data_IF_627975164556
#
_entry.id   IF_627975164556
#
_cell.length_a   1.000
_cell.length_b   1.000
_cell.length_c   1.000
_cell.angle_alpha   90.00
_cell.angle_beta   90.00
_cell.angle_gamma   90.00
#
_symmetry.space_group_name_H-M   'P 1'
#
loop_
_entity.id
_entity.type
_entity.pdbx_description
1 polymer ?
#
# COMPACT_ATOMS: atom_id res chain seq x y z
N UNK A 1 6.08 17.60 14.18
CA UNK A 1 5.90 17.55 12.70
C UNK A 1 4.82 16.04 12.59
N UNK A 2 3.66 16.40 11.92
CA UNK A 2 2.96 15.03 11.69
C UNK A 2 3.71 13.67 11.59
N UNK A 3 3.53 13.26 11.88
CA UNK A 3 3.69 11.48 11.67
C UNK A 3 3.04 10.70 10.90
N UNK A 4 3.55 9.80 9.74
CA UNK A 4 2.97 9.46 8.69
C UNK A 4 3.03 7.92 8.82
N UNK A 5 1.62 6.85 8.43
CA UNK A 5 1.93 6.03 8.60
C UNK A 5 0.90 5.35 7.63
N UNK A 6 1.64 4.21 6.49
CA UNK A 6 0.91 3.70 5.33
C UNK A 6 0.70 2.39 5.29
N UNK A 7 -0.85 1.55 4.85
CA UNK A 7 -0.90 0.49 5.07
C UNK A 7 -1.76 0.26 3.97
N UNK A 8 -1.41 -0.98 3.55
CA UNK A 8 -2.42 -1.84 2.37
C UNK A 8 -3.47 -3.05 2.85
N UNK A 9 -4.46 -2.88 2.54
CA UNK A 9 -5.48 -3.67 2.64
C UNK A 9 -5.64 -4.85 1.49
N UNK A 10 -5.21 -5.81 1.86
CA UNK A 10 -5.84 -7.04 0.40
C UNK A 10 -7.25 -7.59 0.85
N UNK A 11 -8.39 -7.61 -0.18
CA UNK A 11 -9.77 -7.96 0.28
C UNK A 11 -9.78 -9.36 -0.79
N UNK A 12 -9.86 -10.16 -0.20
CA UNK A 12 -9.47 -11.55 -1.39
C UNK A 12 -11.35 -11.63 -2.08
N UNK A 13 -11.09 -12.62 -3.52
CA UNK A 13 -12.20 -13.13 -4.04
C UNK A 13 -13.47 -13.44 -3.21
N UNK A 14 -12.48 -14.63 -2.23
CA UNK A 14 -13.81 -15.36 -1.72
C UNK A 14 -14.08 -14.89 -0.72
N UNK A 15 -15.33 -14.57 -0.23
CA UNK A 15 -15.86 -14.03 0.93
C UNK A 15 -15.99 -14.77 2.06
N UNK A 16 -14.95 -15.89 1.86
CA UNK A 16 -14.80 -16.60 3.39
C UNK A 16 -13.34 -16.72 3.85
N UNK A 17 -12.57 -15.92 2.63
CA UNK A 17 -11.13 -15.63 3.36
C UNK A 17 -10.92 -14.28 4.08
N UNK A 18 -10.45 -13.80 5.29
CA UNK A 18 -10.12 -12.45 5.64
C UNK A 18 -9.43 -11.84 5.12
N UNK A 19 -9.53 -10.60 4.79
CA UNK A 19 -8.42 -9.24 4.52
C UNK A 19 -7.30 -9.63 5.06
N UNK A 20 -6.44 -9.47 4.02
CA UNK A 20 -4.86 -9.29 4.69
C UNK A 20 -4.37 -8.13 5.18
N UNK A 21 -3.69 -7.35 5.98
CA UNK A 21 -3.27 -6.23 6.44
C UNK A 21 -1.49 -6.32 6.12
N UNK A 22 -1.09 -5.36 5.35
CA UNK A 22 0.53 -5.30 5.43
C UNK A 22 0.97 -3.97 5.21
N UNK A 23 1.94 -3.70 5.60
CA UNK A 23 2.96 -2.14 5.59
C UNK A 23 2.74 -2.06 4.23
N UNK A 24 2.88 -0.60 3.86
CA UNK A 24 3.32 0.12 2.36
C UNK A 24 4.44 -0.38 1.66
N UNK A 25 4.24 -1.46 0.37
CA UNK A 25 5.81 -1.94 0.25
C UNK A 25 6.74 -0.53 0.21
N UNK A 26 7.85 -0.90 0.60
CA UNK A 26 8.98 -0.32 0.26
C UNK A 26 9.55 0.28 -1.24
N UNK A 27 9.29 -0.74 -2.07
CA UNK A 27 9.46 -0.26 -3.22
C UNK A 27 8.12 0.32 -4.10
N UNK A 28 7.15 0.74 -3.93
CA UNK A 28 5.98 1.54 -4.27
C UNK A 28 6.45 2.59 -3.91
N UNK A 29 7.08 3.59 -4.43
CA UNK A 29 7.21 5.18 -4.37
C UNK A 29 6.12 5.79 -4.16
N UNK A 30 6.27 5.93 -2.44
CA UNK A 30 4.73 6.63 -2.07
C UNK A 30 4.33 8.13 -2.43
N UNK A 31 6.00 8.72 -2.93
CA UNK A 31 4.99 10.43 -3.45
C UNK A 31 4.21 9.95 -5.10
N UNK A 32 4.73 9.36 -5.31
CA UNK A 32 4.42 8.95 -6.74
C UNK A 32 3.31 7.98 -6.57
N UNK A 33 2.67 7.12 -5.96
CA UNK A 33 1.77 6.43 -5.37
C UNK A 33 0.89 7.71 -5.38
N UNK A 34 0.79 8.31 -4.45
CA UNK A 34 -0.34 9.06 -4.03
C UNK A 34 -0.92 10.33 -4.99
N UNK A 35 0.24 11.15 -5.62
CA UNK A 35 0.40 11.96 -6.74
C UNK A 35 -0.78 11.22 -7.93
N UNK A 36 -0.54 9.92 -7.94
CA UNK A 36 -1.43 9.29 -9.38
C UNK A 36 -2.21 8.58 -9.15
N UNK A 37 -2.77 8.52 -7.54
CA UNK A 37 -4.06 8.06 -7.47
C UNK A 37 -4.91 9.03 -6.58
N UNK A 38 -4.70 10.53 -7.22
CA UNK A 38 -5.01 11.48 -5.71
C UNK A 38 -6.50 11.48 -6.01
N UNK A 39 -7.05 11.28 -7.55
CA UNK A 39 -8.71 11.22 -7.80
C UNK A 39 -9.56 10.39 -7.25
N UNK A 40 -8.96 9.67 -6.62
CA UNK A 40 -9.35 8.42 -6.09
C UNK A 40 -9.37 8.24 -4.45
N UNK A 41 -8.96 9.61 -3.82
CA UNK A 41 -8.79 10.02 -2.61
C UNK A 41 -10.79 9.80 -1.65
N UNK A 42 -10.24 8.95 -0.67
CA UNK A 42 -11.69 9.13 -0.12
C UNK A 42 -11.34 9.46 1.27
N UNK A 43 -11.55 10.23 1.80
CA UNK A 43 -11.49 11.12 2.98
C UNK A 43 -12.81 10.16 3.81
N UNK A 44 -12.28 9.22 5.07
CA UNK A 44 -12.77 8.17 6.08
C UNK A 44 -13.27 9.37 7.32
N UNK A 45 -13.03 10.53 7.00
CA UNK A 45 -13.66 11.52 8.07
C UNK A 45 -13.81 11.20 9.80
N UNK A 46 -12.55 10.42 9.69
CA UNK A 46 -12.25 10.29 11.68
C UNK A 46 -11.59 11.56 11.92
N UNK A 47 -12.52 11.62 13.60
CA UNK A 47 -12.40 13.23 14.07
C UNK A 47 -11.33 13.03 14.55
N UNK A 48 -10.16 12.17 14.40
CA UNK A 48 -9.02 12.41 15.56
C UNK A 48 -7.71 12.30 14.91
N UNK A 49 -8.00 11.38 13.40
CA UNK A 49 -6.61 11.15 12.63
C UNK A 49 -7.05 11.95 11.19
N UNK A 50 -6.08 12.71 10.21
CA UNK A 50 -6.16 12.52 8.68
C UNK A 50 -6.29 11.28 8.26
N UNK A 51 -7.17 10.38 7.69
CA UNK A 51 -7.25 9.20 7.62
C UNK A 51 -7.78 9.19 6.18
N UNK A 52 -6.90 9.17 5.05
CA UNK A 52 -7.45 9.29 3.52
C UNK A 52 -6.81 7.51 2.69
N UNK A 53 -7.99 7.02 2.25
CA UNK A 53 -8.22 5.49 1.48
C UNK A 53 -8.26 5.73 0.33
N UNK A 54 -7.34 4.90 -0.40
CA UNK A 54 -7.60 5.19 -2.25
C UNK A 54 -7.99 3.79 -2.46
N UNK A 55 -8.74 3.50 -3.40
CA UNK A 55 -9.06 2.06 -3.78
C UNK A 55 -8.85 2.05 -5.24
N UNK A 56 -8.28 0.61 -4.95
CA UNK A 56 -7.45 0.48 -6.40
C UNK A 56 -8.04 -0.90 -6.53
N UNK A 57 -8.55 -1.41 -7.69
CA UNK A 57 -9.04 -2.31 -8.78
C UNK A 57 -7.74 -3.67 -8.61
N UNK A 58 -7.77 -4.97 -8.51
CA UNK A 58 -6.74 -5.34 -8.21
C UNK A 58 -6.04 -5.45 -9.90
N UNK A 59 -6.32 -4.71 -11.17
CA UNK A 59 -5.53 -4.81 -12.09
C UNK A 59 -4.68 -3.79 -12.05
N UNK A 60 -5.29 -2.84 -11.40
CA UNK A 60 -4.18 -1.14 -11.49
C UNK A 60 -2.80 -1.40 -9.91
N UNK A 61 -3.61 -1.83 -9.64
CA UNK A 61 -2.74 -2.54 -8.28
C UNK A 61 -1.96 -3.28 -8.87
N UNK A 62 -1.51 -4.56 -9.46
CA UNK A 62 -0.52 -5.39 -10.44
C UNK A 62 0.12 -4.69 -11.38
N UNK A 63 -0.58 -3.72 -11.93
CA UNK A 63 0.27 -2.72 -13.16
C UNK A 63 1.05 -1.84 -12.32
N UNK A 64 0.28 -1.55 -11.33
CA UNK A 64 1.83 -0.52 -10.40
C UNK A 64 2.66 -1.43 -9.67
N UNK A 65 2.27 -2.57 -9.00
CA UNK A 65 3.57 -2.91 -8.60
C UNK A 65 4.56 -3.68 -9.61
N UNK A 66 4.05 -4.34 -10.59
CA UNK A 66 5.17 -4.58 -11.20
C UNK A 66 5.98 -3.66 -11.98
N UNK A 67 5.59 -2.31 -12.29
CA UNK A 67 6.44 -1.26 -12.59
C UNK A 67 7.20 -0.95 -11.39
N UNK A 68 6.91 -0.47 -10.39
CA UNK A 68 7.47 -0.41 -8.70
C UNK A 68 8.55 -1.41 -8.60
N UNK A 69 8.83 -2.65 -8.79
CA UNK A 69 9.77 -3.77 -8.69
C UNK A 69 10.32 -3.45 -9.82
N UNK A 70 9.84 -2.99 -11.58
CA UNK A 70 11.15 -2.94 -12.54
C UNK A 70 11.79 -1.96 -11.85
N UNK A 71 11.98 -0.81 -11.52
CA UNK A 71 12.45 0.37 -11.26
C UNK A 71 12.79 0.24 -9.56
N UNK A 72 12.85 -1.15 -9.02
CA UNK A 72 13.26 -1.14 -7.59
C UNK A 72 14.22 -2.21 -8.27
N UNK A 73 14.70 -2.68 -9.13
CA UNK A 73 15.71 -3.45 -9.58
C UNK A 73 17.03 -2.92 -9.36
N UNK A 74 16.68 -0.98 -9.50
CA UNK A 74 18.34 -0.24 -9.55
C UNK A 74 18.76 -0.04 -8.41
N UNK A 75 17.72 -0.15 -6.90
CA UNK A 75 18.29 -0.19 -6.16
C UNK A 75 19.07 -0.88 -5.17
N UNK A 76 20.23 -0.41 -4.73
CA UNK A 76 20.85 -1.41 -4.00
C UNK A 76 20.22 -2.63 -3.10
N UNK A 77 18.93 -1.85 -2.57
CA UNK A 77 18.16 -3.06 -1.31
C UNK A 77 17.54 -4.40 -2.22
N UNK A 78 17.24 -3.92 -3.65
CA UNK A 78 16.65 -5.44 -4.37
C UNK A 78 17.20 -6.50 -4.03
N UNK A 79 18.60 -6.44 -3.93
CA UNK A 79 19.67 -7.77 -3.65
C UNK A 79 19.13 -8.08 -2.31
N UNK A 80 18.18 -7.94 -1.52
CA UNK A 80 18.54 -8.10 0.28
C UNK A 80 17.60 -9.07 0.04
N UNK A 81 17.64 -10.14 0.69
CA UNK A 81 16.93 -11.69 0.65
C UNK A 81 15.52 -11.15 1.19
N UNK A 82 15.55 -9.81 2.06
CA UNK A 82 14.25 -10.23 2.82
C UNK A 82 13.24 -9.08 2.00
N UNK A 83 13.77 -8.52 1.19
CA UNK A 83 13.04 -7.46 0.17
C UNK A 83 12.57 -8.78 -1.05
N UNK A 84 13.40 -9.59 -1.37
CA UNK A 84 12.97 -10.28 -2.65
C UNK A 84 11.91 -11.39 -1.64
N UNK A 85 11.80 -11.90 -0.58
CA UNK A 85 10.93 -12.58 0.22
C UNK A 85 9.90 -11.44 0.60
N UNK A 86 9.95 -10.26 0.97
CA UNK A 86 8.92 -9.51 1.11
C UNK A 86 7.82 -9.23 -0.45
N UNK A 87 8.45 -9.20 -1.45
CA UNK A 87 8.32 -8.77 -3.16
C UNK A 87 7.29 -10.09 -3.00
N UNK A 88 7.81 -11.39 -2.83
CA UNK A 88 7.11 -12.49 -3.77
C UNK A 88 5.97 -12.79 -2.57
N UNK A 89 5.74 -12.45 -1.16
CA UNK A 89 4.57 -12.61 -0.49
C UNK A 89 3.78 -11.78 -0.92
N UNK A 90 4.04 -10.46 -0.68
CA UNK A 90 3.09 -9.17 -0.89
C UNK A 90 2.39 -9.48 -2.53
N UNK A 91 3.32 -9.99 -3.97
CA UNK A 91 2.73 -10.39 -5.31
C UNK A 91 1.56 -11.92 -4.93
N UNK A 92 1.68 -12.53 -4.21
CA UNK A 92 1.13 -13.56 -4.24
C UNK A 92 -0.23 -13.22 -3.37
N UNK A 93 -0.25 -12.74 -2.49
CA UNK A 93 -1.83 -11.51 -1.52
C UNK A 93 -2.13 -10.82 -2.50
N UNK A 94 -1.87 -10.00 -3.35
CA UNK A 94 -2.25 -9.87 -4.43
C UNK A 94 -2.81 -9.85 -5.15
N UNK A 95 -2.24 -11.01 -5.62
CA UNK A 95 -2.99 -12.01 -6.75
C UNK A 95 -4.38 -12.77 -6.47
N UNK A 96 -4.28 -12.79 -5.12
CA UNK A 96 -5.55 -13.22 -4.25
C UNK A 96 -6.81 -12.47 -4.13
N UNK A 97 -6.21 -10.91 -3.96
CA UNK A 97 -7.21 -10.18 -3.63
C UNK A 97 -7.99 -9.79 -5.13
N UNK A 98 -9.07 -9.61 -4.95
CA UNK A 98 -10.39 -8.51 -5.56
C UNK A 98 -10.19 -7.03 -5.32
N UNK A 99 -10.28 -6.54 -4.26
CA UNK A 99 -10.01 -5.09 -4.25
C UNK A 99 -8.26 -4.55 -3.33
N UNK A 100 -7.83 -3.39 -3.30
CA UNK A 100 -6.46 -3.34 -2.83
C UNK A 100 -7.17 -1.57 -2.25
N UNK A 101 -6.99 -1.62 -1.19
CA UNK A 101 -6.82 -0.55 -0.19
C UNK A 101 -5.91 0.40 0.23
N UNK A 102 -5.31 1.67 -0.27
CA UNK A 102 -4.68 1.86 0.59
C UNK A 102 -4.78 2.85 1.59
N UNK A 103 -3.81 2.73 2.99
CA UNK A 103 -4.72 3.90 4.49
C UNK A 103 -3.67 4.54 4.04
N UNK A 104 -3.61 5.91 4.30
CA UNK A 104 -2.56 6.66 4.89
C UNK A 104 -3.35 7.62 6.25
N UNK A 105 -2.19 7.05 7.23
CA UNK A 105 -2.97 8.08 8.62
C UNK A 105 -2.04 8.56 8.89
N UNK A 106 -2.07 10.46 9.25
CA UNK A 106 -1.45 11.76 9.22
C UNK A 106 -1.71 11.58 11.25
N UNK A 107 -1.12 11.58 11.96
CA UNK A 107 -1.65 12.04 13.57
C UNK A 107 -0.33 13.45 13.81
N UNK A 108 -1.05 14.11 14.45
CA UNK A 108 0.23 15.18 15.17
C UNK A 108 1.07 14.39 16.21
N UNK A 109 2.20 14.54 15.88
CA UNK A 109 2.91 14.12 17.45
C UNK A 109 3.29 15.45 18.62
N UNK A 110 1.87 14.75 19.33
CA UNK A 110 1.70 15.70 20.54
C UNK A 110 0.82 15.10 21.12
N UNK A 111 1.59 14.59 21.77
CA UNK A 111 1.29 13.74 23.59
C UNK A 111 3.21 12.25 23.69
N UNK A 112 4.24 13.20 24.49
CA UNK A 112 4.98 12.45 24.77
C UNK A 112 4.44 12.79 26.46
#
# INVERSE_FOLDING_TARGET
MPARTERIYLFPSNTNEPARMMRFPIWWDRREFFNKFRNREIDTGNPIYVDYAYLLTLGEALVWDKTCRERFTDDSRSQKRDFTVEMQQFELALRKSRWVIVESSEWESGLD
#
